data_IF_527404023539
#
_entry.id   IF_527404023539
#
_cell.length_a   1.000
_cell.length_b   1.000
_cell.length_c   1.000
_cell.angle_alpha   90.00
_cell.angle_beta   90.00
_cell.angle_gamma   90.00
#
_symmetry.space_group_name_H-M   'P 1'
#
loop_
_entity.id
_entity.type
_entity.pdbx_description
1 polymer ?
#
# COMPACT_ATOMS: atom_id res chain seq x y z
N UNK A 1 1.92 -5.75 28.60
CA UNK A 1 2.70 -6.07 27.48
C UNK A 1 2.46 -7.32 26.99
N UNK A 2 1.38 -7.52 26.11
CA UNK A 2 0.85 -9.07 25.52
C UNK A 2 1.90 -8.87 23.93
N UNK A 3 3.12 -9.72 23.92
CA UNK A 3 3.91 -9.85 23.14
C UNK A 3 3.10 -11.44 22.05
N UNK A 4 2.50 -10.86 21.27
CA UNK A 4 1.97 -11.44 19.68
C UNK A 4 3.24 -12.19 19.17
N UNK A 5 3.32 -13.67 18.92
CA UNK A 5 4.29 -14.14 18.64
C UNK A 5 4.26 -14.27 16.72
N UNK A 6 5.41 -13.80 16.86
CA UNK A 6 5.97 -13.97 14.80
C UNK A 6 5.70 -15.08 14.25
N UNK A 7 4.62 -15.25 13.20
CA UNK A 7 4.39 -16.19 12.83
C UNK A 7 5.16 -15.88 11.25
N UNK A 8 6.28 -16.70 11.23
CA UNK A 8 7.56 -17.46 10.51
C UNK A 8 7.17 -17.79 9.72
N UNK A 9 6.46 -17.25 8.30
CA UNK A 9 6.24 -18.52 6.95
C UNK A 9 7.26 -18.25 6.31
N UNK A 10 8.35 -18.38 6.10
CA UNK A 10 9.28 -18.80 5.22
C UNK A 10 8.25 -19.63 4.16
N UNK A 11 8.52 -18.86 2.82
CA UNK A 11 8.26 -19.89 1.59
C UNK A 11 8.62 -18.81 0.34
N UNK A 12 9.79 -18.78 0.39
CA UNK A 12 10.59 -18.25 -1.08
C UNK A 12 10.15 -19.55 -2.24
N UNK A 13 9.87 -19.41 -3.19
CA UNK A 13 11.26 -19.30 -4.27
C UNK A 13 11.58 -18.08 -5.20
N UNK A 14 12.96 -17.75 -5.17
CA UNK A 14 13.57 -16.98 -5.93
C UNK A 14 12.66 -16.68 -7.49
N UNK A 15 12.83 -15.22 -8.12
CA UNK A 15 12.89 -15.19 -9.41
C UNK A 15 13.52 -13.89 -9.83
N UNK A 16 15.14 -13.83 -9.95
CA UNK A 16 15.74 -12.98 -10.38
C UNK A 16 15.47 -12.28 -11.29
N UNK A 17 14.97 -11.00 -11.43
CA UNK A 17 14.87 -10.62 -12.73
C UNK A 17 15.28 -9.36 -13.24
N UNK A 18 16.99 -9.32 -13.84
CA UNK A 18 17.51 -7.95 -13.90
C UNK A 18 16.98 -6.76 -14.59
N UNK A 19 17.61 -5.82 -13.88
CA UNK A 19 17.75 -4.73 -15.06
C UNK A 19 17.69 -4.65 -15.90
N UNK A 20 17.08 -4.37 -17.49
CA UNK A 20 17.64 -4.16 -18.97
C UNK A 20 16.56 -2.56 -19.56
N UNK A 21 17.12 -1.45 -19.85
CA UNK A 21 17.13 -0.43 -20.53
C UNK A 21 16.75 -0.95 -22.10
N UNK A 22 16.07 -0.01 -22.14
CA UNK A 22 15.67 0.12 -23.59
C UNK A 22 16.73 -0.34 -25.01
N UNK A 23 15.34 -0.81 -26.04
CA UNK A 23 15.33 -0.70 -27.52
C UNK A 23 16.37 -0.87 -28.24
N UNK A 24 15.84 -2.30 -29.64
CA UNK A 24 15.87 -1.61 -30.65
C UNK A 24 15.11 -2.57 -31.51
N UNK A 25 14.65 -2.58 -32.64
CA UNK A 25 13.59 -2.97 -33.33
C UNK A 25 14.11 -4.00 -34.57
N UNK A 26 13.48 -4.89 -35.24
CA UNK A 26 13.17 -5.52 -36.34
C UNK A 26 13.45 -7.03 -36.76
N UNK A 27 13.35 -8.01 -37.01
CA UNK A 27 12.73 -8.23 -38.30
C UNK A 27 11.71 -9.59 -38.28
N UNK A 28 10.72 -10.29 -38.64
CA UNK A 28 9.97 -11.12 -39.04
C UNK A 28 10.21 -12.46 -39.45
N UNK A 29 9.92 -13.94 -39.83
CA UNK A 29 8.86 -13.93 -40.53
C UNK A 29 7.97 -15.60 -39.75
N UNK A 30 6.95 -15.14 -39.48
CA UNK A 30 5.51 -16.18 -39.73
C UNK A 30 5.54 -17.30 -39.15
N UNK A 31 4.23 -17.58 -39.09
CA UNK A 31 2.67 -18.50 -38.48
C UNK A 31 3.05 -18.82 -37.51
N UNK A 32 1.92 -18.28 -36.17
CA UNK A 32 1.00 -19.23 -35.83
C UNK A 32 -0.20 -18.56 -35.11
N UNK A 33 -1.01 -18.71 -35.19
CA UNK A 33 -2.56 -18.61 -34.29
C UNK A 33 -2.32 -16.94 -33.33
N UNK A 34 -3.22 -15.86 -34.46
CA UNK A 34 -3.28 -14.81 -33.36
C UNK A 34 -4.07 -14.98 -32.56
N UNK A 35 -3.84 -15.73 -31.11
CA UNK A 35 -4.31 -15.12 -29.84
C UNK A 35 -3.70 -13.81 -29.72
N UNK A 36 -4.03 -13.09 -30.11
CA UNK A 36 -3.55 -11.46 -29.97
C UNK A 36 -3.48 -11.10 -28.27
N UNK A 37 -2.01 -10.88 -27.94
CA UNK A 37 -1.58 -11.51 -26.76
C UNK A 37 -1.73 -9.83 -26.39
N UNK A 38 -3.58 -9.47 -25.66
CA UNK A 38 -3.94 -8.49 -25.40
C UNK A 38 -3.22 -7.54 -23.65
N UNK A 39 -2.73 -6.82 -23.76
CA UNK A 39 -1.85 -6.03 -22.53
C UNK A 39 -3.54 -5.75 -21.50
N UNK A 40 -3.27 -6.49 -20.68
CA UNK A 40 -4.25 -5.85 -19.15
C UNK A 40 -3.61 -4.92 -18.29
N UNK A 41 -4.30 -4.70 -17.61
CA UNK A 41 -3.51 -3.10 -16.36
C UNK A 41 -4.99 -3.98 -15.16
N UNK A 42 -4.34 -3.79 -14.00
CA UNK A 42 -5.24 -4.10 -12.78
C UNK A 42 -4.04 -3.25 -11.65
N UNK A 43 -4.90 -2.33 -11.26
CA UNK A 43 -4.39 -1.51 -10.19
C UNK A 43 -5.11 -2.07 -8.99
N UNK A 44 -4.19 -2.01 -7.56
CA UNK A 44 -4.35 -2.20 -6.32
C UNK A 44 -4.02 -1.37 -5.03
N UNK A 45 -5.09 -1.17 -4.56
CA UNK A 45 -4.76 0.38 -3.81
C UNK A 45 -4.63 -0.34 -2.18
N UNK A 46 -3.56 -0.10 -1.57
CA UNK A 46 -2.84 0.08 0.05
C UNK A 46 -3.93 0.15 0.97
N UNK A 47 -4.42 -1.11 1.41
CA UNK A 47 -5.02 -0.33 2.25
C UNK A 47 -4.64 -0.56 4.60
N UNK A 48 -3.46 -1.62 4.19
CA UNK A 48 -2.96 -1.48 5.13
C UNK A 48 -1.02 -1.87 5.07
N UNK A 49 -0.30 -1.51 6.11
CA UNK A 49 1.45 -2.04 5.47
C UNK A 49 1.75 -2.79 6.83
N UNK A 50 1.72 -3.91 6.75
CA UNK A 50 1.95 -5.04 7.99
C UNK A 50 3.57 -5.28 8.34
N UNK A 51 4.23 -5.03 7.64
CA UNK A 51 5.93 -5.02 7.69
C UNK A 51 6.55 -4.44 6.26
N UNK A 52 7.91 -4.17 7.12
CA UNK A 52 9.22 -4.18 6.04
C UNK A 52 10.33 -5.11 6.17
N UNK A 53 10.41 -5.97 5.07
CA UNK A 53 12.02 -6.94 5.42
C UNK A 53 13.01 -6.30 4.70
N UNK A 54 14.11 -5.79 5.00
CA UNK A 54 15.16 -5.20 4.24
C UNK A 54 16.10 -6.94 4.26
N UNK A 55 16.18 -7.29 3.03
CA UNK A 55 17.25 -8.28 2.64
C UNK A 55 19.00 -7.70 2.88
N UNK A 56 19.72 -8.78 3.16
CA UNK A 56 20.83 -8.84 3.44
C UNK A 56 21.46 -7.70 2.30
N UNK A 57 21.65 -7.50 1.38
CA UNK A 57 22.12 -6.79 -0.03
C UNK A 57 21.01 -5.49 0.05
N UNK A 58 20.25 -5.02 1.59
CA UNK A 58 19.65 -3.73 1.27
C UNK A 58 18.41 -3.39 0.66
N UNK A 59 18.14 -4.63 -0.52
CA UNK A 59 16.24 -3.67 -0.95
C UNK A 59 15.46 -4.26 0.24
N UNK A 60 14.57 -3.32 0.24
CA UNK A 60 13.34 -3.25 0.85
C UNK A 60 12.37 -3.47 0.23
N UNK A 61 11.69 -5.04 1.07
CA UNK A 61 10.01 -5.24 0.29
C UNK A 61 9.74 -5.02 1.30
N UNK A 62 8.42 -4.14 1.13
CA UNK A 62 7.10 -4.29 1.77
C UNK A 62 5.98 -5.53 1.98
N UNK A 63 6.10 -6.05 3.18
CA UNK A 63 4.29 -6.02 3.25
C UNK A 63 3.35 -5.75 3.84
N UNK A 64 2.42 -5.38 2.54
CA UNK A 64 1.55 -4.49 2.37
C UNK A 64 0.20 -5.62 1.75
N UNK A 65 -1.13 -5.51 2.51
CA UNK A 65 -2.62 -5.91 2.05
C UNK A 65 -2.94 -4.61 0.84
N UNK A 66 -3.34 -5.55 -0.29
CA UNK A 66 -3.73 -4.13 -1.27
C UNK A 66 -4.91 -4.99 -1.89
N UNK A 67 -6.41 -4.24 -1.54
CA UNK A 67 -7.65 -4.83 -2.34
C UNK A 67 -7.59 -6.18 -0.96
N UNK A 68 -7.09 -6.12 -0.05
CA UNK A 68 -7.90 -7.34 1.14
C UNK A 68 -6.47 -8.11 0.78
N UNK A 69 -5.84 -8.36 0.20
CA UNK A 69 -4.88 -9.57 -0.60
C UNK A 69 -3.76 -9.20 -0.01
N UNK A 70 -2.51 -9.78 0.02
CA UNK A 70 -1.03 -9.81 0.07
C UNK A 70 -0.45 -10.14 -1.23
N UNK A 71 0.35 -8.75 -1.50
CA UNK A 71 1.36 -8.78 -2.64
C UNK A 71 2.73 -8.47 -1.55
N UNK A 72 4.13 -9.55 -2.55
CA UNK A 72 5.33 -9.36 -2.36
C UNK A 72 5.87 -8.73 -3.40
N UNK A 73 6.47 -7.25 -3.83
CA UNK A 73 7.42 -6.51 -4.42
C UNK A 73 8.41 -6.20 -3.54
N UNK A 74 8.97 -5.70 -4.69
CA UNK A 74 10.39 -5.19 -4.28
C UNK A 74 9.92 -3.82 -4.34
N UNK A 75 10.02 -2.87 -3.02
CA UNK A 75 9.65 -1.48 -3.23
C UNK A 75 10.60 -0.42 -4.40
N UNK A 76 10.01 0.23 -5.40
CA UNK A 76 10.52 0.82 -6.25
C UNK A 76 11.61 1.79 -5.16
N UNK A 77 12.80 1.91 -5.85
CA UNK A 77 14.24 2.27 -4.83
C UNK A 77 14.30 3.64 -4.61
N UNK A 78 13.64 4.39 -3.27
CA UNK A 78 13.54 5.06 -2.78
C UNK A 78 12.37 6.01 -2.08
N UNK A 79 11.08 4.63 -1.79
CA UNK A 79 10.43 4.97 -0.96
C UNK A 79 10.54 3.92 0.20
N UNK A 80 11.06 4.54 1.46
CA UNK A 80 11.40 4.16 2.66
C UNK A 80 9.80 3.71 3.15
N UNK A 81 8.49 4.24 3.12
CA UNK A 81 7.69 4.26 3.70
C UNK A 81 6.29 4.32 2.31
N UNK A 82 5.93 2.50 2.51
CA UNK A 82 4.33 2.69 1.98
C UNK A 82 3.07 2.77 2.66
N UNK A 83 2.33 3.73 2.44
CA UNK A 83 1.22 4.57 3.25
C UNK A 83 -0.06 3.99 2.61
N UNK A 84 -1.61 3.88 3.55
CA UNK A 84 -2.37 3.38 3.01
C UNK A 84 -3.32 4.15 1.99
N UNK A 85 -3.49 3.72 0.89
CA UNK A 85 -3.78 4.14 -0.04
C UNK A 85 -2.83 4.75 -1.60
N UNK A 86 -1.74 4.29 -0.77
CA UNK A 86 -0.87 4.41 -2.10
C UNK A 86 -1.03 3.40 -3.21
N UNK A 87 -0.82 3.49 -4.62
CA UNK A 87 -1.38 2.51 -5.84
C UNK A 87 -0.04 1.98 -6.07
N UNK A 88 -0.56 0.26 -6.52
CA UNK A 88 0.24 -0.38 -7.57
C UNK A 88 -0.28 -0.95 -8.61
N UNK A 89 -0.06 -0.33 -9.83
CA UNK A 89 -0.64 -0.98 -11.12
C UNK A 89 0.61 -1.83 -11.93
N UNK A 90 -0.08 -3.13 -11.90
CA UNK A 90 0.89 -3.78 -13.10
C UNK A 90 -0.01 -4.08 -14.15
N UNK A 91 1.03 -4.25 -15.08
CA UNK A 91 0.69 -4.51 -16.89
C UNK A 91 1.02 -6.12 -17.11
N UNK A 92 0.22 -6.31 -17.42
CA UNK A 92 0.65 -8.27 -17.95
C UNK A 92 -0.35 -8.57 -18.85
N UNK A 93 0.47 -9.69 -19.81
CA UNK A 93 -0.47 -10.53 -20.69
C UNK A 93 -0.88 -11.88 -19.87
N UNK A 94 -1.87 -12.70 -20.19
CA UNK A 94 -2.60 -13.85 -19.92
C UNK A 94 -3.56 -13.67 -18.85
N UNK A 95 -3.55 -14.59 -17.76
CA UNK A 95 -5.08 -14.42 -16.59
C UNK A 95 -4.56 -14.41 -15.29
N UNK A 96 -4.60 -13.45 -14.63
CA UNK A 96 -4.26 -12.84 -13.43
C UNK A 96 -5.79 -13.16 -12.25
N UNK A 97 -5.25 -14.41 -11.70
CA UNK A 97 -6.28 -14.84 -10.71
C UNK A 97 -6.12 -14.98 -9.29
N UNK A 98 -7.51 -14.42 -8.84
CA UNK A 98 -7.05 -14.30 -6.72
C UNK A 98 -7.91 -15.54 -6.58
N UNK A 99 -7.39 -15.77 -5.28
CA UNK A 99 -7.26 -17.22 -4.62
C UNK A 99 -7.91 -16.58 -3.15
N UNK A 100 -8.89 -17.22 -3.22
CA UNK A 100 -9.92 -17.02 -2.04
C UNK A 100 -9.02 -17.34 -0.85
N UNK A 101 -7.99 -16.57 0.10
CA UNK A 101 -7.57 -16.87 0.51
C UNK A 101 -7.04 -15.93 1.86
N UNK A 102 -6.95 -15.76 3.17
CA UNK A 102 -6.28 -14.62 4.06
C UNK A 102 -5.37 -14.51 4.49
N UNK A 103 -4.24 -14.13 4.03
CA UNK A 103 -4.50 -12.73 2.68
C UNK A 103 -4.82 -13.03 1.24
N UNK A 104 -5.52 -12.29 0.40
CA UNK A 104 -5.65 -13.19 -0.53
C UNK A 104 -4.39 -13.23 -1.22
N UNK A 105 -4.14 -14.18 -2.53
CA UNK A 105 -2.65 -14.17 -2.90
C UNK A 105 -3.24 -14.11 -4.70
N UNK A 106 -2.45 -13.52 -5.76
CA UNK A 106 -3.13 -13.07 -6.44
C UNK A 106 -2.12 -14.14 -7.47
N UNK A 107 -2.49 -14.84 -8.47
CA UNK A 107 -1.57 -15.69 -9.37
C UNK A 107 -1.59 -15.07 -10.59
N UNK A 108 -0.61 -14.82 -11.44
CA UNK A 108 -0.89 -14.46 -13.07
C UNK A 108 0.13 -15.72 -13.83
N UNK A 109 -1.08 -16.02 -14.69
CA UNK A 109 -0.78 -17.27 -15.54
C UNK A 109 -0.22 -16.57 -16.91
N UNK A 110 1.09 -16.47 -16.86
CA UNK A 110 1.25 -15.42 -17.96
C UNK A 110 2.63 -14.55 -17.88
N UNK A 111 2.40 -12.92 -18.51
CA UNK A 111 3.83 -12.78 -18.42
C UNK A 111 3.79 -11.31 -17.68
N UNK A 112 4.45 -10.62 -16.91
CA UNK A 112 4.19 -9.27 -15.85
C UNK A 112 5.60 -8.18 -16.98
N UNK A 113 4.55 -7.37 -17.73
CA UNK A 113 5.35 -6.35 -18.67
C UNK A 113 5.97 -5.03 -18.12
N UNK A 114 5.04 -4.80 -16.80
CA UNK A 114 5.47 -3.67 -15.81
C UNK A 114 5.07 -3.42 -15.03
N UNK A 115 5.62 -3.02 -14.00
CA UNK A 115 4.84 -1.86 -12.56
C UNK A 115 4.80 -0.59 -12.41
N UNK A 116 4.15 -0.21 -12.05
CA UNK A 116 4.11 1.34 -11.45
C UNK A 116 3.40 1.84 -10.07
N UNK A 117 4.44 2.80 -9.77
CA UNK A 117 3.29 3.30 -7.98
C UNK A 117 3.15 4.63 -8.54
N UNK A 118 2.03 4.59 -7.57
CA UNK A 118 1.45 6.66 -7.34
C UNK A 118 1.09 6.73 -5.76
N UNK A 119 1.32 7.48 -5.48
CA UNK A 119 1.67 7.87 -3.99
C UNK A 119 0.34 8.20 -3.75
N UNK A 120 -0.16 7.89 -2.45
CA UNK A 120 -1.57 8.44 -1.96
C UNK A 120 -1.35 10.43 -1.46
N UNK A 121 -2.44 10.70 -1.54
CA UNK A 121 -2.38 12.14 -0.93
C UNK A 121 -2.32 12.47 0.24
N UNK A 122 -1.59 13.13 0.96
CA UNK A 122 -0.98 13.70 2.55
C UNK A 122 -1.62 14.62 2.72
N UNK A 123 -2.27 14.52 4.16
CA UNK A 123 -2.34 16.38 4.31
C UNK A 123 -1.95 16.12 5.69
N UNK A 124 -1.89 17.56 5.88
CA UNK A 124 -1.33 18.12 6.96
C UNK A 124 -2.77 18.60 8.10
N UNK A 125 -2.56 18.17 9.42
CA UNK A 125 -3.96 18.11 9.81
C UNK A 125 -3.33 19.15 11.35
N UNK A 126 -3.71 20.30 11.38
CA UNK A 126 -3.05 21.06 12.84
C UNK A 126 -4.36 20.74 13.89
N UNK A 127 -4.11 21.36 14.86
CA UNK A 127 -5.33 21.85 16.14
C UNK A 127 -6.32 21.82 15.83
N UNK A 128 -6.93 22.63 15.02
CA UNK A 128 -8.30 23.23 14.66
C UNK A 128 -9.23 22.27 14.12
N UNK A 129 -8.20 20.84 13.81
CA UNK A 129 -8.88 19.93 12.72
C UNK A 129 -9.09 18.97 13.66
N UNK A 130 -9.16 19.22 15.27
CA UNK A 130 -9.35 18.21 15.94
C UNK A 130 -10.76 18.24 16.81
N UNK A 131 -11.36 17.58 17.51
CA UNK A 131 -12.48 17.24 18.49
C UNK A 131 -11.59 16.43 19.52
N UNK A 132 -11.50 17.24 20.83
CA UNK A 132 -10.60 15.93 21.87
C UNK A 132 -11.20 15.97 22.74
N UNK A 133 -11.10 14.72 23.46
CA UNK A 133 -11.65 14.23 25.13
C UNK A 133 -11.61 15.01 25.92
N UNK A 134 -12.19 14.55 27.53
CA UNK A 134 -11.77 15.15 28.47
C UNK A 134 -10.20 14.85 29.00
N UNK A 135 -9.57 14.26 28.47
CA UNK A 135 -8.41 13.51 28.86
C UNK A 135 -7.28 14.26 27.94
N UNK A 136 -7.94 15.48 26.63
CA UNK A 136 -7.04 16.10 26.06
C UNK A 136 -6.48 15.03 24.23
N UNK A 137 -7.54 14.04 24.30
CA UNK A 137 -6.18 12.98 23.11
C UNK A 137 -7.92 13.26 22.06
N UNK A 138 -7.29 12.67 20.81
CA UNK A 138 -8.27 13.22 19.84
C UNK A 138 -9.43 12.56 19.52
N UNK A 139 -10.57 12.42 19.73
CA UNK A 139 -11.76 11.89 19.44
C UNK A 139 -12.12 11.61 18.40
N UNK A 140 -12.37 12.76 17.27
CA UNK A 140 -12.23 12.75 16.25
C UNK A 140 -12.50 14.09 15.07
N UNK A 141 -11.55 13.52 14.37
CA UNK A 141 -11.01 14.31 13.20
C UNK A 141 -12.37 15.22 11.98
N UNK A 142 -12.07 16.58 12.12
CA UNK A 142 -13.37 17.33 10.94
C UNK A 142 -12.98 16.91 9.81
N UNK A 143 -14.59 16.82 8.81
CA UNK A 143 -14.44 16.78 7.70
C UNK A 143 -13.57 15.34 7.06
N UNK A 144 -13.24 14.13 7.51
CA UNK A 144 -12.45 12.93 7.60
C UNK A 144 -13.58 11.68 8.01
N UNK A 145 -13.89 11.09 6.99
CA UNK A 145 -14.44 9.90 7.61
C UNK A 145 -13.77 8.23 7.39
N UNK A 146 -13.62 7.65 8.05
CA UNK A 146 -13.61 6.38 7.95
C UNK A 146 -11.97 6.04 8.06
N UNK A 147 -10.96 6.61 8.88
CA UNK A 147 -9.95 6.36 9.05
C UNK A 147 -9.22 5.65 10.36
N UNK A 148 -8.11 5.27 10.51
CA UNK A 148 -7.77 4.16 11.22
C UNK A 148 -7.83 4.67 12.96
N UNK A 149 -8.01 3.84 13.40
CA UNK A 149 -8.23 4.81 15.02
C UNK A 149 -6.93 4.34 15.91
N UNK A 150 -5.33 4.48 15.12
CA UNK A 150 -4.30 4.45 15.60
C UNK A 150 -3.78 5.53 14.93
N UNK A 151 -2.59 6.06 15.70
CA UNK A 151 -1.27 7.02 15.51
C UNK A 151 -0.36 6.48 15.26
N UNK A 152 0.32 6.38 13.87
CA UNK A 152 1.77 6.35 13.84
C UNK A 152 2.65 6.98 14.14
N UNK A 153 3.63 6.80 15.14
CA UNK A 153 4.35 7.85 16.03
C UNK A 153 5.62 7.72 15.21
N UNK A 154 6.09 7.27 14.52
CA UNK A 154 7.86 7.16 13.61
C UNK A 154 7.37 6.15 12.92
N UNK A 155 8.87 6.01 11.91
CA UNK A 155 8.88 5.21 10.96
C UNK A 155 9.57 3.55 11.44
N UNK A 156 9.89 3.53 12.58
CA UNK A 156 9.93 1.96 13.63
C UNK A 156 7.97 1.87 13.55
N UNK A 157 7.61 2.75 12.95
CA UNK A 157 6.03 1.85 13.27
C UNK A 157 5.28 2.15 14.62
N UNK A 158 5.80 2.76 15.85
CA UNK A 158 5.02 2.69 17.19
C UNK A 158 4.23 3.88 16.68
N UNK A 159 3.43 3.18 17.79
CA UNK A 159 1.76 3.36 17.71
C UNK A 159 0.99 3.57 18.87
N UNK A 160 0.07 4.40 18.98
CA UNK A 160 -0.88 4.70 19.67
C UNK A 160 -2.71 5.06 19.66
N UNK A 161 -3.53 4.68 20.14
CA UNK A 161 -5.05 5.08 20.34
C UNK A 161 -5.23 6.34 19.79
N UNK A 162 -5.98 7.07 18.83
CA UNK A 162 -6.14 8.09 18.61
C UNK A 162 -6.64 8.73 19.58
N UNK A 163 -7.17 8.05 20.64
CA UNK A 163 -7.76 9.09 21.46
C UNK A 163 -6.99 8.89 23.18
N UNK A 164 -5.57 8.63 22.65
CA UNK A 164 -4.51 8.85 23.37
C UNK A 164 -3.36 9.51 22.98
N UNK A 165 -3.82 10.19 21.62
CA UNK A 165 -2.50 10.60 21.19
C UNK A 165 -2.69 12.30 21.49
N UNK A 166 -1.89 13.10 22.30
CA UNK A 166 -2.10 14.71 22.68
C UNK A 166 -1.08 15.43 21.75
N UNK A 167 -0.70 15.11 20.47
CA UNK A 167 0.14 15.91 19.71
C UNK A 167 -1.18 16.79 19.19
N UNK A 168 -0.83 18.03 18.49
CA UNK A 168 -1.32 19.39 18.07
C UNK A 168 -0.67 19.09 16.06
N UNK A 169 -0.60 18.14 15.82
CA UNK A 169 -0.36 17.57 14.14
C UNK A 169 -0.60 16.60 13.86
N UNK A 170 -0.92 15.93 13.09
CA UNK A 170 -1.27 14.79 12.12
C UNK A 170 -0.98 15.03 10.79
N UNK A 171 -0.83 13.53 10.05
CA UNK A 171 -0.70 13.78 8.85
C UNK A 171 -1.61 12.08 8.52
N UNK A 172 -2.66 12.67 7.82
CA UNK A 172 -3.49 11.98 7.39
C UNK A 172 -3.24 11.41 5.79
N UNK A 173 -3.46 10.28 5.30
CA UNK A 173 -3.56 9.61 3.95
C UNK A 173 -5.03 9.97 3.47
N UNK A 174 -5.36 9.76 2.20
CA UNK A 174 -6.31 9.84 1.46
C UNK A 174 -6.85 8.68 0.65
N UNK A 175 -7.33 7.75 1.07
CA UNK A 175 -7.39 5.97 0.88
C UNK A 175 -9.03 5.82 0.41
N UNK A 176 -8.99 5.77 -1.36
CA UNK A 176 -9.62 5.81 -2.07
C UNK A 176 -10.29 4.09 -2.15
N UNK A 177 -9.48 3.79 -1.54
CA UNK A 177 -10.26 1.61 -1.24
C UNK A 177 -11.34 2.03 0.16
N UNK A 178 -11.51 3.23 0.48
CA UNK A 178 -12.50 3.17 2.22
C UNK A 178 -13.47 4.19 1.16
N UNK A 179 -15.13 3.72 2.28
CA UNK A 179 -16.25 4.50 1.57
C UNK A 179 -16.40 5.92 2.12
N UNK A 180 -16.30 6.54 0.66
CA UNK A 180 -16.88 7.95 0.83
C UNK A 180 -18.01 8.07 1.29
N UNK A 181 -18.56 9.41 2.24
CA UNK A 181 -19.56 9.80 2.59
C UNK A 181 -20.28 10.71 1.86
N UNK A 182 -20.18 11.10 1.12
CA UNK A 182 -20.44 12.09 -0.11
C UNK A 182 -21.36 12.55 -0.22
N UNK A 183 -22.56 12.63 1.06
CA UNK A 183 -23.78 13.35 1.57
C UNK A 183 -22.92 14.10 2.35
N UNK A 184 -21.92 14.25 3.37
CA UNK A 184 -21.51 14.83 3.98
C UNK A 184 -19.94 15.61 3.87
N UNK A 185 -19.76 15.46 3.03
CA UNK A 185 -18.60 15.93 2.56
C UNK A 185 -17.55 15.52 3.41
N UNK A 186 -17.06 14.67 3.46
CA UNK A 186 -16.07 13.88 4.33
C UNK A 186 -14.87 13.35 3.82
N UNK A 187 -13.96 13.55 3.50
CA UNK A 187 -12.87 13.12 2.58
C UNK A 187 -12.70 11.47 3.62
N UNK A 188 -12.22 9.82 2.90
CA UNK A 188 -12.15 9.05 3.09
C UNK A 188 -10.25 8.85 3.52
N UNK A 189 -10.65 8.62 5.01
CA UNK A 189 -9.00 8.68 5.39
C UNK A 189 -8.49 7.10 5.40
N UNK A 190 -7.44 7.51 5.47
CA UNK A 190 -6.53 5.98 5.84
C UNK A 190 -5.58 5.96 7.18
N UNK A 191 -4.38 6.06 6.70
CA UNK A 191 -3.35 6.13 8.50
C UNK A 191 -3.38 7.39 8.50
N UNK A 192 -3.06 7.12 10.16
CA UNK A 192 -3.07 8.64 10.78
C UNK A 192 -1.25 8.65 11.08
N UNK A 193 -0.47 9.74 11.54
CA UNK A 193 1.18 9.52 11.31
C UNK A 193 1.02 11.12 12.80
N UNK A 194 2.14 10.89 13.19
CA UNK A 194 2.59 12.05 13.95
C UNK A 194 3.54 12.65 13.25
N UNK A 195 4.35 12.38 11.75
CA UNK A 195 4.88 12.85 11.30
C UNK A 195 5.03 12.96 9.96
N UNK A 196 5.62 13.38 8.78
CA UNK A 196 5.41 13.50 7.21
C UNK A 196 5.99 12.07 6.74
N UNK A 197 5.12 11.07 6.83
CA UNK A 197 6.17 9.74 5.86
C UNK A 197 6.33 9.92 4.73
N UNK A 198 7.18 11.68 4.02
CA UNK A 198 7.18 11.85 2.55
C UNK A 198 8.20 12.64 2.84
#
# INVERSE_FOLDING_TARGET
MKKFALISLLLLPLASCAFVDSVYSSNDPSSSSSSSRELKERSFVCDYVYGYATSEDGASSALACWDSGTFSFDLPHGSSFLVPGDHLTISYYGDLTAQETLPLVYSLDGELVGCSYSTASLFHLGEDSFVRNEDGGIESILNWCSFDLYVILNEAREYVPLGEYKGDELWISLDSSRPVDAALGMNPGGALFAFNPR
#
